data_IF_872026649475
#
_entry.id   IF_872026649475
#
_cell.length_a   1.000
_cell.length_b   1.000
_cell.length_c   1.000
_cell.angle_alpha   90.00
_cell.angle_beta   90.00
_cell.angle_gamma   90.00
#
_symmetry.space_group_name_H-M   'P 1'
#
loop_
_entity.id
_entity.type
_entity.pdbx_description
1 polymer ?
#
# COMPACT_ATOMS: atom_id res chain seq x y z
N UNK A 1 15.72 -36.24 -26.84
CA UNK A 1 13.96 -35.97 -26.82
C UNK A 1 13.50 -35.54 -25.86
N UNK A 2 13.16 -34.01 -25.99
CA UNK A 2 12.96 -33.12 -24.84
C UNK A 2 10.85 -33.33 -24.78
N UNK A 3 10.55 -33.24 -23.68
CA UNK A 3 9.61 -33.05 -23.53
C UNK A 3 8.47 -32.24 -23.81
N UNK A 4 7.09 -32.93 -24.59
CA UNK A 4 6.17 -32.05 -25.53
C UNK A 4 5.26 -30.94 -24.81
N UNK A 5 5.69 -29.47 -24.52
CA UNK A 5 5.33 -28.96 -24.28
C UNK A 5 3.93 -28.47 -24.44
N UNK A 6 2.93 -29.65 -25.18
CA UNK A 6 1.83 -29.40 -25.32
C UNK A 6 1.24 -30.01 -23.73
N UNK A 7 1.69 -30.05 -22.84
CA UNK A 7 1.00 -30.18 -21.37
C UNK A 7 0.81 -28.89 -20.27
N UNK A 8 1.51 -27.57 -20.97
CA UNK A 8 1.55 -26.34 -20.11
C UNK A 8 0.16 -25.13 -20.97
N UNK A 9 0.04 -25.88 -22.51
CA UNK A 9 -0.61 -24.38 -22.82
C UNK A 9 -2.54 -24.69 -22.66
N UNK A 10 -3.02 -25.07 -21.78
CA UNK A 10 -4.42 -25.08 -21.20
C UNK A 10 -4.39 -24.26 -20.05
N UNK A 11 -3.30 -23.90 -18.73
CA UNK A 11 -3.14 -23.82 -17.93
C UNK A 11 -3.46 -22.00 -18.04
N UNK A 12 -2.94 -21.69 -19.68
CA UNK A 12 -2.86 -20.13 -19.40
C UNK A 12 -3.93 -19.57 -20.37
N UNK A 13 -4.92 -20.11 -20.64
CA UNK A 13 -5.88 -20.03 -21.44
C UNK A 13 -6.94 -19.68 -20.83
N UNK A 14 -7.29 -20.04 -18.76
CA UNK A 14 -8.31 -19.35 -18.24
C UNK A 14 -8.40 -18.53 -17.21
N UNK A 15 -7.84 -17.40 -17.35
CA UNK A 15 -7.48 -16.03 -16.52
C UNK A 15 -8.15 -14.54 -17.33
N UNK A 16 -8.98 -14.18 -16.74
CA UNK A 16 -9.83 -13.06 -17.35
C UNK A 16 -9.56 -11.90 -17.57
N UNK A 17 -8.11 -11.77 -17.21
CA UNK A 17 -7.56 -10.09 -17.48
C UNK A 17 -5.90 -10.07 -18.80
N UNK A 18 -6.31 -11.20 -18.89
CA UNK A 18 -4.70 -11.13 -20.39
C UNK A 18 -5.46 -11.97 -21.19
N UNK A 19 -5.85 -11.45 -22.97
CA UNK A 19 -6.19 -12.53 -23.69
C UNK A 19 -4.65 -12.76 -24.30
N UNK A 20 -3.94 -13.87 -24.41
CA UNK A 20 -3.13 -14.10 -25.31
C UNK A 20 -3.75 -14.67 -26.65
N UNK A 21 -3.35 -14.10 -27.58
CA UNK A 21 -3.78 -14.07 -29.18
C UNK A 21 -3.13 -15.44 -29.63
N UNK A 22 -2.32 -15.47 -29.96
CA UNK A 22 -1.32 -16.95 -30.22
C UNK A 22 -0.20 -16.82 -29.32
N UNK A 23 0.11 -18.40 -29.52
CA UNK A 23 1.70 -19.21 -29.01
C UNK A 23 1.68 -20.08 -30.53
N UNK A 24 3.35 -19.05 -30.80
CA UNK A 24 4.21 -19.84 -31.62
C UNK A 24 5.17 -20.39 -31.23
N UNK A 25 5.41 -21.55 -31.25
CA UNK A 25 6.97 -22.31 -30.99
C UNK A 25 7.77 -22.09 -32.32
N UNK A 26 8.63 -21.56 -32.21
CA UNK A 26 9.98 -21.43 -33.46
C UNK A 26 10.61 -22.64 -33.21
N UNK A 27 10.91 -23.16 -33.77
CA UNK A 27 12.37 -24.51 -33.84
C UNK A 27 13.53 -23.90 -33.54
N UNK A 28 14.52 -24.68 -32.61
CA UNK A 28 15.41 -23.72 -32.39
C UNK A 28 16.94 -23.82 -34.16
N UNK A 29 16.91 -22.58 -34.49
CA UNK A 29 18.26 -22.38 -35.37
C UNK A 29 19.09 -23.02 -34.26
N UNK A 30 20.26 -23.90 -35.02
CA UNK A 30 21.03 -24.35 -34.05
C UNK A 30 22.22 -23.30 -33.90
N UNK A 31 22.81 -23.44 -32.01
CA UNK A 31 23.00 -22.56 -31.04
C UNK A 31 22.33 -21.29 -30.56
N UNK A 32 21.16 -21.67 -30.25
CA UNK A 32 20.20 -20.58 -29.47
C UNK A 32 19.30 -21.48 -28.55
N UNK A 33 18.94 -21.10 -27.44
CA UNK A 33 17.68 -21.76 -26.95
C UNK A 33 16.55 -21.45 -26.82
N UNK A 34 15.51 -22.61 -26.96
CA UNK A 34 14.29 -21.93 -27.65
C UNK A 34 13.42 -21.28 -26.43
N UNK A 35 12.44 -19.98 -27.43
CA UNK A 35 11.89 -19.34 -26.89
C UNK A 35 10.46 -19.03 -27.19
N UNK A 36 9.46 -18.75 -26.49
CA UNK A 36 8.37 -18.38 -26.54
C UNK A 36 7.76 -16.60 -26.97
N UNK A 37 7.30 -17.32 -28.49
CA UNK A 37 6.86 -15.43 -28.84
C UNK A 37 5.16 -15.30 -28.00
N UNK A 38 4.91 -14.16 -27.36
CA UNK A 38 3.76 -13.98 -27.07
C UNK A 38 3.29 -12.56 -27.40
N UNK A 39 1.97 -12.87 -28.07
CA UNK A 39 1.51 -11.53 -28.70
C UNK A 39 0.52 -10.75 -27.70
N UNK A 40 0.54 -9.94 -26.59
CA UNK A 40 -0.39 -9.25 -25.92
C UNK A 40 -1.25 -8.47 -26.77
N UNK A 41 -2.52 -8.58 -26.58
CA UNK A 41 -3.62 -7.32 -26.38
C UNK A 41 -4.19 -6.50 -25.94
N UNK A 42 -4.26 -5.50 -25.59
CA UNK A 42 -4.56 -4.71 -24.84
C UNK A 42 -5.87 -4.03 -24.26
N UNK A 43 -6.50 -3.79 -23.52
CA UNK A 43 -7.43 -2.98 -22.94
C UNK A 43 -7.14 -1.99 -21.62
N UNK A 44 -7.52 -0.75 -21.77
CA UNK A 44 -7.19 0.35 -20.19
C UNK A 44 -5.89 1.32 -20.54
N UNK A 45 -6.20 2.64 -19.39
CA UNK A 45 -5.18 3.18 -19.16
C UNK A 45 -4.03 2.67 -18.82
N UNK A 46 -4.06 1.75 -17.98
CA UNK A 46 -3.68 1.25 -16.62
C UNK A 46 -2.12 0.57 -17.32
N UNK A 47 -2.11 -0.10 -18.38
CA UNK A 47 -1.08 -0.42 -19.01
C UNK A 47 0.01 -0.24 -18.87
N UNK A 48 0.55 1.01 -19.10
CA UNK A 48 1.37 2.07 -19.42
C UNK A 48 2.35 1.94 -18.00
N UNK A 49 1.48 1.99 -16.71
CA UNK A 49 2.40 1.98 -15.76
C UNK A 49 3.15 0.54 -15.56
N UNK A 50 2.20 -0.83 -15.50
CA UNK A 50 2.83 -1.52 -16.07
C UNK A 50 4.00 -2.30 -16.69
N UNK A 51 4.03 -1.53 -17.86
CA UNK A 51 4.68 -1.52 -18.91
C UNK A 51 6.65 -1.42 -18.60
N UNK A 52 6.04 0.39 -18.08
CA UNK A 52 7.34 0.65 -17.21
C UNK A 52 7.91 0.47 -16.69
N UNK A 53 7.07 -0.59 -15.59
CA UNK A 53 7.52 -1.41 -14.21
C UNK A 53 8.64 -2.64 -15.22
N UNK A 54 7.98 -3.31 -15.91
CA UNK A 54 8.55 -4.39 -16.64
C UNK A 54 9.90 -4.36 -17.74
N UNK A 55 9.75 -3.01 -17.95
CA UNK A 55 10.84 -2.75 -19.51
C UNK A 55 12.14 -3.03 -19.07
N UNK A 56 12.62 -2.60 -17.64
CA UNK A 56 13.75 -3.23 -17.45
C UNK A 56 14.16 -4.56 -17.51
N UNK A 57 13.36 -5.34 -16.23
CA UNK A 57 13.60 -6.80 -16.96
C UNK A 57 13.56 -7.86 -18.20
N UNK A 58 13.00 -7.13 -19.44
CA UNK A 58 12.60 -7.57 -20.74
C UNK A 58 13.75 -7.03 -21.15
N UNK A 59 14.37 -5.86 -20.80
CA UNK A 59 15.67 -5.58 -21.47
C UNK A 59 16.79 -6.61 -21.55
N UNK A 60 16.83 -7.21 -20.73
CA UNK A 60 17.66 -7.85 -20.09
C UNK A 60 18.38 -9.11 -21.06
N UNK A 61 17.43 -9.04 -22.81
CA UNK A 61 17.98 -10.59 -23.38
C UNK A 61 16.66 -10.69 -24.45
N UNK A 62 16.22 -9.74 -25.60
CA UNK A 62 15.66 -9.60 -26.36
C UNK A 62 15.53 -8.21 -27.29
N UNK A 63 15.16 -8.37 -28.45
CA UNK A 63 14.63 -7.06 -29.50
C UNK A 63 13.72 -6.97 -29.36
N UNK A 64 13.36 -6.23 -28.90
CA UNK A 64 11.65 -5.65 -28.52
C UNK A 64 11.32 -4.62 -29.60
N UNK A 65 10.37 -4.48 -30.79
CA UNK A 65 9.88 -3.33 -31.83
C UNK A 65 8.37 -2.85 -31.36
N UNK A 66 8.11 -2.06 -31.14
CA UNK A 66 7.03 -1.16 -30.62
C UNK A 66 5.99 -0.79 -31.79
N UNK A 67 5.02 -0.79 -31.79
CA UNK A 67 4.16 0.04 -33.28
C UNK A 67 2.89 -0.34 -32.54
N UNK A 68 2.05 1.29 -32.45
CA UNK A 68 1.05 1.62 -32.14
C UNK A 68 0.19 0.35 -31.71
N UNK A 69 -0.44 0.25 -30.50
CA UNK A 69 -1.60 -0.46 -29.78
C UNK A 69 -1.04 -1.69 -29.70
N UNK A 70 -0.01 -2.65 -29.60
CA UNK A 70 0.18 -3.97 -29.53
C UNK A 70 1.96 -3.89 -29.36
N UNK A 71 1.95 -4.50 -27.94
CA UNK A 71 3.03 -5.24 -27.73
C UNK A 71 3.60 -6.44 -28.07
N UNK A 72 4.50 -6.58 -28.84
CA UNK A 72 5.44 -7.78 -29.61
C UNK A 72 6.35 -8.08 -28.60
N UNK A 73 6.42 -8.79 -28.22
CA UNK A 73 7.50 -9.50 -27.07
C UNK A 73 7.85 -10.87 -27.86
N UNK A 74 8.84 -10.40 -28.43
CA UNK A 74 9.93 -11.56 -29.25
C UNK A 74 10.93 -13.07 -28.75
N UNK A 75 10.94 -12.23 -27.25
CA UNK A 75 11.60 -13.82 -26.41
C UNK A 75 11.48 -13.27 -25.06
N UNK A 76 11.02 -14.65 -23.99
CA UNK A 76 10.84 -14.50 -22.91
C UNK A 76 11.75 -15.65 -22.39
N UNK A 77 13.08 -15.11 -21.61
CA UNK A 77 14.25 -16.10 -21.03
C UNK A 77 12.91 -17.04 -20.13
N UNK A 78 13.29 -18.56 -19.88
CA UNK A 78 13.08 -19.53 -19.10
C UNK A 78 14.04 -19.76 -18.29
N UNK A 79 13.85 -18.86 -17.15
CA UNK A 79 14.91 -19.36 -16.22
C UNK A 79 14.37 -20.55 -15.02
N UNK A 80 15.10 -21.46 -15.16
CA UNK A 80 14.93 -22.85 -14.47
C UNK A 80 13.60 -23.45 -13.96
N UNK A 81 12.91 -23.65 -15.30
CA UNK A 81 12.18 -24.32 -15.35
C UNK A 81 10.56 -24.18 -14.39
N UNK A 82 10.74 -23.25 -13.77
CA UNK A 82 9.33 -22.55 -12.90
C UNK A 82 9.03 -21.44 -14.13
N UNK A 83 7.28 -21.36 -14.36
CA UNK A 83 6.78 -20.65 -14.86
C UNK A 83 6.28 -20.11 -13.64
N UNK A 84 6.84 -18.42 -13.83
CA UNK A 84 6.41 -17.36 -12.60
C UNK A 84 4.69 -17.28 -13.10
N UNK A 85 4.16 -17.73 -11.68
CA UNK A 85 2.62 -17.45 -11.92
C UNK A 85 2.49 -16.63 -11.35
N UNK A 86 1.83 -15.18 -12.64
CA UNK A 86 1.16 -14.36 -11.97
C UNK A 86 -0.35 -14.89 -11.67
N UNK A 87 -0.88 -14.52 -10.21
CA UNK A 87 -2.17 -14.82 -10.12
C UNK A 87 -2.36 -13.77 -9.50
N UNK A 88 -3.43 -13.23 -10.38
CA UNK A 88 -4.16 -11.75 -9.74
C UNK A 88 -4.81 -12.99 -8.57
N UNK A 89 -4.58 -11.62 -7.58
CA UNK A 89 -5.08 -11.65 -6.25
C UNK A 89 -6.46 -11.32 -6.68
N UNK A 90 -7.49 -12.48 -6.69
CA UNK A 90 -8.87 -12.11 -7.59
C UNK A 90 -9.67 -11.77 -6.51
N UNK A 91 -10.13 -10.19 -6.61
CA UNK A 91 -11.07 -9.85 -5.40
C UNK A 91 -12.11 -10.19 -6.01
N UNK A 92 -12.72 -11.50 -4.94
CA UNK A 92 -14.00 -11.64 -5.00
C UNK A 92 -15.48 -10.44 -5.19
N UNK A 93 -15.95 -10.38 -6.28
CA UNK A 93 -16.32 -9.50 -6.76
C UNK A 93 -18.03 -9.34 -6.08
N UNK A 94 -18.40 -10.60 -5.79
CA UNK A 94 -19.37 -10.71 -4.86
C UNK A 94 -19.23 -10.01 -3.31
N UNK A 95 -17.82 -10.78 -2.80
CA UNK A 95 -17.32 -9.92 -1.53
C UNK A 95 -16.95 -8.52 -1.43
N UNK A 96 -16.95 -7.99 -2.08
CA UNK A 96 -17.06 -6.28 -2.50
C UNK A 96 -17.48 -5.91 -2.28
N UNK A 97 -18.48 -6.18 -3.63
CA UNK A 97 -20.19 -5.80 -2.98
C UNK A 97 -20.97 -5.60 -1.89
N UNK A 98 -20.90 -7.38 -1.36
CA UNK A 98 -21.62 -7.64 0.15
C UNK A 98 -20.48 -6.07 0.90
N UNK A 99 -19.43 -6.36 1.31
CA UNK A 99 -18.28 -5.77 1.97
C UNK A 99 -18.59 -4.09 2.29
N UNK A 100 -19.11 -3.94 0.94
CA UNK A 100 -19.79 -2.28 0.65
C UNK A 100 -21.01 -1.86 1.20
N UNK A 101 -21.93 -2.91 0.80
CA UNK A 101 -23.04 -2.96 1.23
C UNK A 101 -23.00 -2.91 3.09
N UNK A 102 -22.53 -4.02 3.60
CA UNK A 102 -22.31 -4.38 5.15
C UNK A 102 -21.57 -3.01 5.88
N UNK A 103 -20.71 -2.39 4.91
CA UNK A 103 -20.18 -1.38 5.93
C UNK A 103 -21.26 0.10 5.73
N UNK A 104 -21.87 0.06 4.46
CA UNK A 104 -22.59 1.34 4.60
C UNK A 104 -23.80 0.92 5.20
N UNK A 105 -24.42 -0.61 5.46
CA UNK A 105 -25.59 -0.35 6.22
C UNK A 105 -25.61 -0.69 7.42
N UNK A 106 -24.34 -0.81 8.29
CA UNK A 106 -23.98 -1.94 9.74
C UNK A 106 -23.02 -0.32 10.32
N UNK A 107 -21.49 -0.64 9.57
CA UNK A 107 -20.40 -0.25 10.53
C UNK A 107 -20.90 1.78 10.67
N UNK A 108 -21.22 2.37 9.20
CA UNK A 108 -21.68 3.57 9.25
C UNK A 108 -21.82 4.52 9.99
N UNK A 109 -23.42 3.56 9.73
CA UNK A 109 -24.40 4.32 10.64
C UNK A 109 -23.87 4.38 11.98
N UNK A 110 -23.47 3.22 12.87
CA UNK A 110 -23.52 3.19 14.27
C UNK A 110 -21.75 3.81 14.52
N UNK A 111 -20.79 4.16 13.69
CA UNK A 111 -19.90 4.95 13.80
C UNK A 111 -20.20 6.12 13.97
N UNK A 112 -21.17 6.75 13.04
CA UNK A 112 -21.48 8.28 12.09
C UNK A 112 -22.88 8.53 13.64
N UNK A 113 -23.91 8.33 14.12
CA UNK A 113 -24.85 8.17 14.40
C UNK A 113 -24.74 7.86 15.93
N UNK A 114 -24.13 6.22 16.29
CA UNK A 114 -23.96 6.17 17.91
C UNK A 114 -23.03 6.78 18.58
N UNK A 115 -21.78 6.64 17.90
CA UNK A 115 -20.42 7.62 18.29
C UNK A 115 -20.41 8.39 17.81
N UNK A 116 -21.37 9.40 17.30
CA UNK A 116 -21.00 10.65 17.23
C UNK A 116 -19.88 11.52 15.79
N UNK A 117 -19.88 10.30 15.32
CA UNK A 117 -18.31 10.21 14.55
C UNK A 117 -18.46 11.49 13.22
N UNK A 118 -17.49 12.35 12.62
CA UNK A 118 -17.52 13.29 11.81
C UNK A 118 -16.68 13.13 11.24
N UNK A 119 -16.27 13.69 9.84
CA UNK A 119 -15.15 13.72 8.32
C UNK A 119 -15.11 14.57 8.21
N UNK A 120 -14.13 15.61 8.00
CA UNK A 120 -13.84 17.01 7.63
C UNK A 120 -12.73 16.23 6.43
N UNK A 121 -12.63 17.69 4.81
CA UNK A 121 -11.66 17.42 4.03
C UNK A 121 -12.19 16.13 3.22
N UNK A 122 -13.24 15.25 3.38
CA UNK A 122 -13.43 14.01 2.19
C UNK A 122 -13.11 14.12 0.74
N UNK A 123 -13.23 15.48 0.58
CA UNK A 123 -13.24 15.79 -1.24
C UNK A 123 -11.83 15.56 -1.20
N UNK A 124 -10.61 16.07 -0.56
CA UNK A 124 -9.23 16.19 -0.80
C UNK A 124 -8.93 14.17 -1.37
N UNK A 125 -9.57 13.37 -0.59
CA UNK A 125 -9.39 12.23 -1.25
C UNK A 125 -9.83 11.73 -2.56
N UNK A 126 -8.94 11.71 -3.44
CA UNK A 126 -8.70 11.46 -5.35
C UNK A 126 -9.95 10.52 -5.31
N UNK A 127 -10.60 10.50 -6.23
CA UNK A 127 -11.97 9.54 -6.63
C UNK A 127 -11.68 8.50 -7.48
N UNK A 128 -10.36 8.51 -8.07
CA UNK A 128 -9.94 7.21 -8.83
C UNK A 128 -8.24 7.46 -8.86
N UNK A 129 -7.62 6.52 -9.20
CA UNK A 129 -5.72 6.38 -8.91
C UNK A 129 -5.57 5.96 -7.64
N UNK A 130 -4.50 5.81 -8.24
CA UNK A 130 -3.79 5.09 -6.40
C UNK A 130 -3.31 6.21 -5.54
N UNK A 131 -3.74 5.69 -3.94
CA UNK A 131 -3.77 7.19 -3.29
C UNK A 131 -3.20 6.47 -1.81
N UNK A 132 -2.03 7.16 -1.03
CA UNK A 132 -1.74 6.73 -0.23
C UNK A 132 -2.72 7.51 1.19
N UNK A 133 -3.18 6.85 1.90
CA UNK A 133 -3.75 7.87 3.26
C UNK A 133 -2.95 8.02 4.76
N UNK A 134 -2.38 8.25 4.95
CA UNK A 134 -1.00 8.76 6.01
C UNK A 134 -1.45 9.44 6.89
N UNK A 135 -1.89 8.93 8.70
CA UNK A 135 -2.52 9.02 9.38
C UNK A 135 -1.75 8.86 10.58
N UNK A 136 -1.71 9.52 11.77
CA UNK A 136 -1.60 9.55 13.16
C UNK A 136 -2.19 8.53 13.63
N UNK A 137 -1.23 7.90 14.64
CA UNK A 137 -2.02 6.54 15.04
C UNK A 137 -2.76 6.54 16.64
N UNK A 138 -3.69 6.81 16.67
CA UNK A 138 -4.04 7.11 18.64
C UNK A 138 -4.65 5.81 19.13
N UNK A 139 -5.28 4.57 18.50
CA UNK A 139 -6.08 3.47 19.19
C UNK A 139 -6.38 2.74 18.11
N UNK A 140 -6.64 1.26 18.79
CA UNK A 140 -7.03 0.31 17.58
C UNK A 140 -8.41 1.12 16.77
N UNK A 141 -9.38 1.58 17.20
CA UNK A 141 -10.76 2.54 16.44
C UNK A 141 -10.36 3.46 15.30
N UNK A 142 -8.93 4.00 15.36
CA UNK A 142 -8.35 4.08 14.10
C UNK A 142 -8.80 3.79 12.69
N UNK A 143 -8.37 1.94 12.95
CA UNK A 143 -8.27 1.19 11.90
C UNK A 143 -10.01 0.87 11.72
N UNK A 144 -11.01 1.17 12.41
CA UNK A 144 -12.26 1.25 11.99
C UNK A 144 -13.11 2.33 11.94
N UNK A 145 -13.12 3.09 12.32
CA UNK A 145 -13.44 4.68 11.82
C UNK A 145 -13.38 5.42 10.92
N UNK A 146 -11.89 5.30 10.61
CA UNK A 146 -11.75 5.97 9.42
C UNK A 146 -12.01 5.17 7.74
N UNK A 147 -11.37 4.09 7.60
CA UNK A 147 -12.01 3.16 6.78
C UNK A 147 -14.09 2.99 6.49
N UNK A 148 -14.67 3.46 7.81
CA UNK A 148 -16.28 3.31 7.96
C UNK A 148 -17.05 5.36 7.39
N UNK A 149 -15.77 5.88 7.93
CA UNK A 149 -16.70 7.56 7.67
C UNK A 149 -16.28 7.66 6.26
N UNK A 150 -15.20 7.04 5.43
CA UNK A 150 -15.18 7.61 3.79
C UNK A 150 -15.70 6.60 2.73
N UNK A 151 -15.34 6.95 1.74
CA UNK A 151 -16.59 6.42 0.46
C UNK A 151 -15.20 5.64 -0.19
N UNK A 152 -14.26 5.47 -0.22
CA UNK A 152 -12.98 4.53 -0.93
C UNK A 152 -12.90 3.36 0.07
N UNK A 153 -12.52 2.12 -0.37
CA UNK A 153 -12.50 1.68 0.29
C UNK A 153 -10.40 1.22 0.68
N UNK A 154 -10.25 1.18 2.26
CA UNK A 154 -9.15 1.40 2.44
C UNK A 154 -8.65 0.05 2.72
N UNK A 155 -7.26 -0.06 1.90
CA UNK A 155 -6.28 -1.20 2.75
C UNK A 155 -5.82 -1.10 3.50
N UNK A 156 -5.44 -1.58 4.51
CA UNK A 156 -4.25 -1.59 5.41
C UNK A 156 -3.42 -2.91 5.06
N UNK A 157 -1.66 -2.37 5.38
CA UNK A 157 -0.65 -3.25 5.76
C UNK A 157 -0.93 -4.15 6.24
N UNK A 158 -1.19 -5.62 7.01
CA UNK A 158 -1.20 -5.97 7.96
C UNK A 158 0.05 -7.22 8.36
N UNK A 159 0.46 -7.47 9.63
CA UNK A 159 1.41 -8.47 9.91
C UNK A 159 0.88 -9.47 8.74
N UNK A 160 1.76 -10.16 8.10
CA UNK A 160 1.96 -11.30 6.88
C UNK A 160 1.43 -12.73 7.59
N UNK A 161 2.36 -12.71 9.19
CA UNK A 161 1.72 -13.62 10.22
C UNK A 161 0.34 -13.89 10.59
N UNK A 162 -0.52 -12.87 10.63
CA UNK A 162 -1.71 -12.87 11.06
C UNK A 162 -3.09 -13.15 9.96
N UNK A 163 -2.32 -13.58 8.65
CA UNK A 163 -3.05 -14.28 7.26
C UNK A 163 -2.68 -15.73 7.89
N UNK A 164 -1.97 -16.26 8.23
CA UNK A 164 -1.29 -17.64 8.00
C UNK A 164 -2.56 -18.57 8.59
N UNK A 165 -3.78 -18.32 10.10
CA UNK A 165 -4.63 -18.63 10.10
C UNK A 165 -4.34 -19.76 10.83
N UNK A 166 -2.30 -20.14 11.43
CA UNK A 166 -2.49 -21.68 11.73
C UNK A 166 -2.07 -21.75 13.26
N UNK A 167 -2.66 -20.79 14.35
CA UNK A 167 -2.77 -20.75 15.16
C UNK A 167 -3.79 -20.87 16.33
N UNK A 168 -4.99 -21.94 15.61
CA UNK A 168 -6.20 -21.88 16.13
C UNK A 168 -7.42 -21.30 15.41
N UNK A 169 -8.39 -21.73 15.86
CA UNK A 169 -9.80 -21.58 15.11
C UNK A 169 -10.50 -19.92 15.09
N UNK A 170 -9.61 -19.08 16.17
CA UNK A 170 -9.67 -17.48 16.64
C UNK A 170 -8.68 -16.70 15.25
N UNK A 171 -7.67 -17.57 15.24
CA UNK A 171 -6.47 -17.12 14.23
C UNK A 171 -6.69 -17.54 12.98
N UNK A 172 -7.72 -18.43 12.24
CA UNK A 172 -8.83 -18.51 10.92
C UNK A 172 -9.61 -17.62 11.08
N UNK A 173 -10.61 -17.58 12.14
CA UNK A 173 -11.03 -16.23 11.97
C UNK A 173 -10.62 -14.74 11.66
N UNK A 174 -9.90 -14.62 12.35
CA UNK A 174 -8.65 -13.25 12.00
C UNK A 174 -8.05 -13.28 10.82
N UNK A 175 -7.69 -14.43 9.70
CA UNK A 175 -7.11 -14.30 8.78
C UNK A 175 -8.44 -14.27 7.61
N UNK A 176 -9.40 -14.94 7.92
CA UNK A 176 -10.46 -14.80 7.03
C UNK A 176 -11.25 -13.07 6.68
N UNK A 177 -10.92 -12.56 8.23
CA UNK A 177 -11.59 -11.08 8.17
C UNK A 177 -10.69 -10.34 7.95
N UNK A 178 -9.38 -10.35 7.68
CA UNK A 178 -8.57 -9.40 7.25
C UNK A 178 -8.73 -9.61 5.37
N UNK A 179 -8.54 -10.81 5.00
CA UNK A 179 -8.95 -11.08 3.60
C UNK A 179 -9.93 -10.87 2.88
N UNK A 180 -11.11 -10.74 4.11
CA UNK A 180 -12.70 -10.45 3.46
C UNK A 180 -13.05 -8.56 3.64
N UNK A 181 -11.91 -8.33 4.23
CA UNK A 181 -11.61 -6.33 4.35
C UNK A 181 -10.68 -6.13 3.43
N UNK A 182 -10.47 -7.21 2.72
CA UNK A 182 -9.12 -6.42 1.65
C UNK A 182 -8.00 -6.12 2.28
N UNK A 183 -6.95 -6.67 3.34
CA UNK A 183 -6.04 -6.19 4.05
C UNK A 183 -5.00 -6.58 2.91
N UNK A 184 -4.13 -6.31 3.10
CA UNK A 184 -2.75 -6.72 2.35
C UNK A 184 -1.76 -7.28 3.31
N UNK A 185 -0.96 -8.42 3.42
CA UNK A 185 0.25 -8.76 4.11
C UNK A 185 1.10 -7.98 3.71
N UNK A 186 1.83 -7.43 4.69
CA UNK A 186 3.23 -7.22 4.62
C UNK A 186 4.23 -7.43 5.56
N UNK A 187 5.13 -8.22 4.75
CA UNK A 187 6.61 -8.06 5.83
C UNK A 187 7.74 -7.38 5.91
N UNK A 188 8.01 -7.64 7.60
CA UNK A 188 8.77 -6.44 7.60
C UNK A 188 9.87 -6.88 8.46
N UNK A 189 10.38 -8.12 8.04
CA UNK A 189 11.70 -9.05 8.61
C UNK A 189 12.86 -8.67 7.62
N UNK A 190 12.34 -8.34 5.91
CA UNK A 190 13.44 -8.52 5.17
C UNK A 190 14.40 -6.98 5.17
N UNK A 191 14.69 -6.42 6.19
CA UNK A 191 14.96 -5.39 6.62
C UNK A 191 14.70 -4.09 6.22
N UNK A 192 15.20 -3.08 6.90
CA UNK A 192 14.31 -1.73 7.12
C UNK A 192 13.98 -1.20 5.56
N UNK A 193 14.94 -1.23 4.54
CA UNK A 193 14.99 -1.06 3.06
C UNK A 193 14.48 -1.84 2.12
N UNK A 194 14.07 -3.26 2.56
CA UNK A 194 13.88 -3.72 1.10
C UNK A 194 12.39 -3.71 1.13
N UNK A 195 12.38 -3.00 -0.55
CA UNK A 195 11.25 -2.93 -1.36
C UNK A 195 10.34 -4.47 -2.18
N UNK A 196 10.40 -5.09 -2.10
CA UNK A 196 10.22 -6.82 -1.21
C UNK A 196 9.30 -6.82 -0.68
N UNK A 197 9.42 -6.68 0.49
CA UNK A 197 8.19 -6.54 1.68
C UNK A 197 6.97 -5.49 1.58
N UNK A 198 7.19 -4.72 0.49
CA UNK A 198 5.93 -3.44 -0.36
C UNK A 198 5.53 -4.30 -1.03
N UNK A 199 5.96 -5.26 -2.20
CA UNK A 199 4.78 -5.42 -3.28
C UNK A 199 3.26 -5.46 -3.40
N UNK A 200 2.46 -6.12 -1.93
CA UNK A 200 1.66 -6.41 -2.10
C UNK A 200 1.04 -4.74 -2.11
N UNK A 201 1.59 -4.13 -1.30
CA UNK A 201 0.97 -2.83 -0.95
C UNK A 201 1.24 -1.83 -2.32
N UNK A 202 1.78 -1.89 -3.16
CA UNK A 202 2.96 -1.61 -4.44
C UNK A 202 1.69 -2.58 -5.22
N UNK A 203 1.15 -3.23 -5.49
CA UNK A 203 0.15 -3.82 -6.29
C UNK A 203 -1.09 -3.03 -5.77
N UNK A 204 -1.85 -2.90 -5.04
CA UNK A 204 -3.23 -2.29 -4.49
C UNK A 204 -3.10 -0.70 -5.07
N UNK A 205 -1.83 -0.18 -4.85
CA UNK A 205 -1.64 1.37 -5.60
C UNK A 205 -1.80 1.49 -6.80
N UNK A 206 -1.01 0.53 -7.99
CA UNK A 206 -0.56 0.23 -9.14
C UNK A 206 -2.01 -0.02 -9.73
N UNK A 207 -3.80 -0.81 -9.12
CA UNK A 207 -4.46 -1.09 -9.18
C UNK A 207 -5.32 0.08 -9.34
N UNK A 208 -4.87 0.88 -8.79
CA UNK A 208 -5.74 2.44 -8.20
C UNK A 208 -6.83 1.83 -7.01
N UNK A 209 -5.96 1.46 -6.32
CA UNK A 209 -6.37 1.33 -4.91
C UNK A 209 -6.70 2.59 -3.91
N UNK A 210 -6.90 2.75 -1.97
CA UNK A 210 -6.48 3.09 -1.83
C UNK A 210 -5.56 2.56 -0.49
N UNK A 211 -4.45 3.04 -0.01
CA UNK A 211 -3.84 2.51 1.05
C UNK A 211 -4.09 3.57 2.24
N UNK A 212 -4.51 2.81 3.26
CA UNK A 212 -4.34 3.38 4.37
C UNK A 212 -2.56 2.76 5.16
N UNK A 213 -1.48 3.81 5.83
CA UNK A 213 -0.56 3.73 6.79
C UNK A 213 -0.79 4.38 7.68
N UNK A 214 0.13 4.55 8.94
CA UNK A 214 0.30 4.70 10.25
C UNK A 214 1.92 4.98 10.13
N UNK A 215 2.59 6.41 9.62
CA UNK A 215 3.87 6.49 9.81
C UNK A 215 4.35 6.13 11.09
N UNK A 216 3.89 6.48 12.07
CA UNK A 216 4.49 5.86 13.02
C UNK A 216 5.07 4.72 13.24
N UNK A 217 4.34 3.66 12.66
CA UNK A 217 4.12 2.04 12.77
C UNK A 217 4.27 2.01 14.31
N UNK A 218 3.37 2.28 15.04
CA UNK A 218 3.13 1.88 16.19
C UNK A 218 1.79 2.92 16.83
N UNK A 219 0.71 2.53 17.47
CA UNK A 219 -0.26 3.75 18.16
C UNK A 219 1.00 4.17 18.85
N UNK A 220 0.14 5.64 19.62
CA UNK A 220 1.01 6.89 19.77
C UNK A 220 0.90 6.00 21.09
N UNK A 221 1.75 6.10 22.33
CA UNK A 221 1.69 5.43 23.78
C UNK A 221 1.31 6.33 24.72
N UNK A 222 0.82 8.27 24.26
CA UNK A 222 -0.01 8.76 25.46
C UNK A 222 -0.84 9.92 24.69
N UNK A 223 -0.65 9.63 22.98
CA UNK A 223 -1.68 10.65 22.46
C UNK A 223 -0.38 11.86 21.96
N UNK A 224 0.62 11.44 21.91
CA UNK A 224 1.81 13.07 21.04
C UNK A 224 1.74 12.00 19.83
N UNK A 225 2.22 12.81 18.55
CA UNK A 225 2.91 12.35 17.67
C UNK A 225 3.96 12.53 17.46
N UNK A 226 4.42 11.01 17.20
CA UNK A 226 6.01 10.33 17.15
C UNK A 226 6.75 10.70 16.40
N UNK A 227 7.69 10.70 15.54
CA UNK A 227 8.53 10.36 14.84
C UNK A 227 8.33 9.55 13.73
N UNK A 228 7.96 9.59 12.37
CA UNK A 228 7.66 8.89 11.36
C UNK A 228 8.54 8.05 10.93
N UNK A 229 8.36 7.00 10.53
CA UNK A 229 9.33 5.81 9.53
C UNK A 229 9.17 6.15 7.85
N UNK A 230 10.34 5.92 7.63
CA UNK A 230 10.19 6.41 5.77
C UNK A 230 9.70 5.30 5.02
N UNK A 231 9.02 4.08 5.26
CA UNK A 231 8.21 3.60 4.59
C UNK A 231 7.05 4.37 4.09
N UNK A 232 6.60 5.03 4.21
CA UNK A 232 5.38 5.95 3.52
C UNK A 232 5.69 6.52 2.29
N UNK A 233 7.22 7.43 2.62
CA UNK A 233 7.75 8.18 1.40
C UNK A 233 8.48 6.69 0.29
N UNK A 234 9.07 5.83 0.80
CA UNK A 234 9.11 4.85 0.07
C UNK A 234 7.96 4.30 -1.45
N UNK A 235 7.10 4.12 -0.09
CA UNK A 235 6.40 3.50 -1.42
C UNK A 235 5.33 4.09 -1.92
N UNK A 236 5.20 5.62 -1.50
CA UNK A 236 4.50 6.98 -2.49
C UNK A 236 5.57 7.35 -3.79
N UNK A 237 6.59 7.36 -3.54
CA UNK A 237 7.55 7.76 -4.60
C UNK A 237 8.19 5.95 -5.20
N UNK A 238 7.89 4.84 -4.68
CA UNK A 238 7.55 3.73 -5.83
C UNK A 238 6.46 3.21 -6.37
N UNK A 239 5.59 3.92 -6.07
CA UNK A 239 3.79 3.88 -6.71
C UNK A 239 3.65 4.75 -7.20
N UNK A 240 4.74 6.34 -7.25
CA UNK A 240 4.16 7.25 -8.16
C UNK A 240 2.69 7.73 -7.75
N UNK A 241 2.18 7.59 -6.51
CA UNK A 241 1.05 8.48 -5.94
C UNK A 241 1.06 9.60 -5.10
N UNK A 242 0.11 10.24 -5.09
CA UNK A 242 0.19 11.20 -3.81
C UNK A 242 -0.19 10.87 -2.29
N UNK A 243 0.30 11.80 -1.56
CA UNK A 243 0.01 11.12 -0.16
C UNK A 243 -1.20 12.13 0.62
N UNK A 244 -2.54 11.94 0.99
CA UNK A 244 -3.46 12.79 1.48
C UNK A 244 -2.99 12.42 3.27
N UNK A 245 -2.57 13.53 3.70
CA UNK A 245 -2.39 13.08 5.05
C UNK A 245 -3.77 13.08 5.88
N UNK A 246 -3.90 12.62 7.13
CA UNK A 246 -5.23 11.85 7.82
C UNK A 246 -4.80 12.66 9.25
N UNK A 247 -5.66 13.32 10.16
CA UNK A 247 -5.86 13.18 11.62
C UNK A 247 -7.21 12.98 12.16
N UNK A 248 -6.70 11.40 13.12
CA UNK A 248 -7.63 10.60 13.79
C UNK A 248 -7.62 11.66 14.90
N UNK A 249 -8.94 12.49 15.10
CA UNK A 249 -8.97 12.86 16.81
C UNK A 249 -9.87 12.18 17.68
N UNK A 250 -9.80 12.03 19.11
CA UNK A 250 -10.71 11.21 20.17
C UNK A 250 -11.62 9.83 19.82
N UNK A 251 -10.63 9.41 18.59
CA UNK A 251 -10.38 7.75 18.43
C UNK A 251 -10.01 6.79 19.03
N UNK A 252 -9.69 6.97 20.43
CA UNK A 252 -9.42 6.27 21.05
C UNK A 252 -10.73 5.32 22.18
N UNK A 253 -10.34 4.14 22.38
CA UNK A 253 -11.27 3.07 22.69
C UNK A 253 -11.56 3.06 23.74
N UNK A 254 -12.62 3.51 24.98
CA UNK A 254 -13.03 3.18 26.42
C UNK A 254 -13.74 2.27 26.02
N UNK A 255 -13.92 2.19 27.65
CA UNK A 255 -15.56 1.14 27.91
C UNK A 255 -16.55 1.60 28.73
N UNK A 256 -18.17 2.05 27.81
CA UNK A 256 -19.42 2.61 28.37
C UNK A 256 -20.19 1.07 28.69
N UNK A 257 -20.78 1.34 29.73
CA UNK A 257 -21.32 0.18 30.87
C UNK A 257 -20.72 -1.35 30.10
N UNK A 258 -19.49 -1.55 30.12
CA UNK A 258 -18.76 -2.98 29.85
C UNK A 258 -18.66 -3.16 28.37
N UNK A 259 -19.21 -2.29 27.16
CA UNK A 259 -19.50 -2.05 25.91
C UNK A 259 -17.56 -0.97 25.46
N UNK A 260 -17.05 -1.55 24.40
CA UNK A 260 -16.43 -0.98 23.90
C UNK A 260 -17.12 0.76 23.23
N UNK A 261 -16.58 1.73 23.44
CA UNK A 261 -17.01 2.94 23.41
C UNK A 261 -15.94 4.12 22.40
N UNK A 262 -16.50 4.93 21.60
CA UNK A 262 -15.37 5.44 20.89
C UNK A 262 -16.19 7.02 20.78
N UNK A 263 -15.55 8.34 21.60
CA UNK A 263 -16.78 9.29 21.96
C UNK A 263 -16.30 10.64 20.92
N UNK A 264 -17.38 10.21 20.12
CA UNK A 264 -17.28 11.72 18.52
C UNK A 264 -15.91 11.64 18.36
N UNK A 265 -15.67 10.64 17.29
CA UNK A 265 -13.88 10.70 16.64
C UNK A 265 -14.06 11.28 15.21
N UNK A 266 -12.80 12.07 15.26
CA UNK A 266 -13.33 13.20 14.63
C UNK A 266 -12.27 12.32 13.33
N UNK A 267 -12.27 12.57 11.93
CA UNK A 267 -11.50 12.46 10.92
C UNK A 267 -11.18 13.46 10.04
N UNK A 268 -9.97 14.27 9.93
CA UNK A 268 -9.55 14.97 9.25
C UNK A 268 -8.44 15.06 8.22
N UNK A 269 -8.95 15.28 6.91
CA UNK A 269 -8.59 15.03 5.82
C UNK A 269 -7.65 15.99 5.27
N UNK A 270 -6.43 16.25 5.19
CA UNK A 270 -5.64 17.38 4.46
C UNK A 270 -5.72 17.16 2.43
N UNK A 271 -5.02 18.41 2.21
CA UNK A 271 -4.75 17.96 0.78
C UNK A 271 -3.66 17.19 0.15
N UNK A 272 -3.90 16.72 -0.83
CA UNK A 272 -3.10 15.94 -1.31
C UNK A 272 -1.52 16.50 -1.20
N UNK A 273 -0.59 15.73 -1.14
CA UNK A 273 0.77 16.16 -0.86
C UNK A 273 1.55 15.48 -2.29
N UNK A 274 2.07 15.95 -3.20
CA UNK A 274 2.39 15.65 -4.53
C UNK A 274 3.62 15.87 -4.18
N UNK A 275 4.61 14.83 -4.37
CA UNK A 275 6.26 14.56 -4.49
C UNK A 275 6.73 14.25 -5.94
N UNK A 276 5.73 14.06 -7.07
CA UNK A 276 6.11 13.80 -8.67
C UNK A 276 7.69 14.13 -8.65
N UNK A 277 8.03 15.65 -8.49
CA UNK A 277 9.59 15.70 -8.64
C UNK A 277 10.35 15.16 -7.97
N UNK A 278 10.62 14.09 -7.26
CA UNK A 278 11.24 13.50 -6.18
C UNK A 278 10.73 11.70 -6.91
N UNK A 279 10.25 11.40 -8.31
CA UNK A 279 10.26 10.40 -8.64
C UNK A 279 11.57 9.53 -9.01
N UNK A 280 11.57 8.46 -8.64
CA UNK A 280 13.22 7.94 -8.87
C UNK A 280 14.17 7.93 -8.04
N UNK A 281 13.93 8.91 -6.49
CA UNK A 281 15.12 8.50 -5.67
C UNK A 281 14.18 8.07 -4.50
N UNK A 282 14.03 6.71 -4.80
CA UNK A 282 13.40 5.60 -3.96
C UNK A 282 14.57 5.01 -2.91
N UNK A 283 15.62 5.56 -3.38
CA UNK A 283 16.92 5.16 -2.73
C UNK A 283 17.38 5.80 -2.27
N UNK A 284 17.15 7.05 -1.97
CA UNK A 284 18.19 8.36 -1.45
C UNK A 284 17.25 8.77 -0.30
N UNK A 285 18.09 8.10 0.89
CA UNK A 285 17.38 8.27 2.63
C UNK A 285 17.17 9.74 2.85
N UNK A 286 17.83 10.75 2.16
CA UNK A 286 18.05 12.08 2.61
C UNK A 286 16.10 12.38 1.76
N UNK A 287 16.05 12.32 0.84
CA UNK A 287 14.93 12.32 0.02
C UNK A 287 13.56 11.98 0.97
N UNK A 288 13.65 10.63 1.15
CA UNK A 288 12.80 9.68 2.17
C UNK A 288 12.36 10.47 3.57
N UNK A 289 13.61 10.63 4.24
CA UNK A 289 13.34 11.43 5.18
C UNK A 289 12.78 12.53 5.24
N UNK A 290 13.11 13.64 3.98
CA UNK A 290 12.51 14.72 3.69
C UNK A 290 10.76 14.49 3.33
N UNK A 291 11.02 13.83 2.66
CA UNK A 291 8.97 13.89 2.33
C UNK A 291 8.05 13.52 3.39
N UNK A 292 9.15 11.92 4.22
CA UNK A 292 8.35 11.50 5.45
C UNK A 292 8.15 12.55 6.40
N UNK A 293 8.82 13.77 6.63
CA UNK A 293 8.54 15.23 7.40
C UNK A 293 7.67 15.59 7.03
N UNK A 294 7.72 15.82 5.55
CA UNK A 294 6.39 16.60 5.30
C UNK A 294 5.02 16.08 5.79
N UNK A 295 5.35 14.89 5.28
CA UNK A 295 3.93 14.06 5.58
C UNK A 295 3.64 14.18 7.20
N UNK A 296 4.32 14.15 8.00
CA UNK A 296 4.48 13.89 9.52
C UNK A 296 3.61 15.26 9.64
N UNK A 297 4.23 16.39 8.71
CA UNK A 297 4.24 18.02 9.23
C UNK A 297 2.25 18.17 9.30
N UNK A 298 2.32 17.75 7.55
CA UNK A 298 0.95 18.09 7.36
C UNK A 298 -0.22 17.12 8.56
N UNK A 299 0.09 16.09 9.16
CA UNK A 299 -0.30 15.38 9.87
C UNK A 299 -0.61 16.32 11.20
N UNK A 300 0.54 16.55 11.81
CA UNK A 300 1.07 17.55 13.08
C UNK A 300 -0.16 18.59 12.84
N UNK A 301 -0.11 19.50 11.34
CA UNK A 301 -1.01 20.49 10.89
C UNK A 301 -2.54 20.39 11.56
N UNK A 302 -2.97 19.08 11.19
CA UNK A 302 -4.46 18.99 10.92
C UNK A 302 -4.91 18.12 12.30
N UNK A 303 -3.44 17.66 12.94
CA UNK A 303 -3.86 16.73 14.76
C UNK A 303 -3.92 18.00 15.69
N UNK A 304 -2.55 18.66 15.41
CA UNK A 304 -2.44 19.60 16.84
C UNK A 304 -2.25 19.41 18.21
N UNK A 305 -1.46 17.69 17.54
CA UNK A 305 -1.03 17.09 18.72
C UNK A 305 0.38 17.84 18.95
N UNK A 306 1.08 17.60 20.19
CA UNK A 306 2.60 17.32 20.80
C UNK A 306 3.77 16.60 19.78
N UNK A 307 4.26 17.26 18.93
CA UNK A 307 5.29 16.47 17.99
C UNK A 307 6.78 15.97 19.01
N UNK A 308 6.96 14.71 18.85
CA UNK A 308 8.13 14.18 19.52
C UNK A 308 9.25 14.12 18.52
N UNK A 309 10.33 13.96 18.71
CA UNK A 309 11.63 13.87 17.57
C UNK A 309 11.99 12.19 18.50
N UNK A 310 11.59 11.36 18.66
CA UNK A 310 11.41 10.08 19.00
C UNK A 310 10.59 8.83 18.34
N UNK A 311 10.53 7.70 18.25
CA UNK A 311 10.01 6.80 17.83
C UNK A 311 8.73 6.40 18.61
N UNK A 312 8.02 6.30 18.56
CA UNK A 312 7.18 5.66 19.80
C UNK A 312 7.02 4.68 20.29
N UNK A 313 7.83 3.44 19.49
CA UNK A 313 8.25 2.27 20.08
C UNK A 313 9.11 2.10 20.85
N UNK A 314 10.08 3.12 20.77
CA UNK A 314 11.08 3.64 21.80
C UNK A 314 10.69 3.57 23.20
N UNK A 315 9.55 4.43 23.72
CA UNK A 315 8.93 5.01 24.89
C UNK A 315 8.23 3.72 25.42
N UNK A 316 7.37 2.98 24.02
CA UNK A 316 6.72 1.58 24.53
C UNK A 316 7.67 1.01 25.59
N UNK A 317 8.93 0.43 24.65
CA UNK A 317 10.02 -0.73 24.92
C UNK A 317 10.73 0.16 25.98
N UNK A 318 10.23 0.93 26.78
CA UNK A 318 10.64 1.55 27.84
C UNK A 318 12.34 2.43 27.74
N UNK A 319 12.97 2.02 26.50
CA UNK A 319 14.12 2.28 26.14
C UNK A 319 14.45 3.68 26.06
N UNK A 320 13.41 4.85 25.95
CA UNK A 320 13.39 6.11 26.16
C UNK A 320 12.44 6.54 27.12
N UNK A 321 12.62 7.39 28.30
CA UNK A 321 12.13 7.82 29.59
C UNK A 321 10.93 9.04 28.76
N UNK A 322 9.86 9.14 29.73
CA UNK A 322 9.06 10.26 29.62
C UNK A 322 10.03 11.84 29.79
N UNK A 323 10.75 11.91 30.21
CA UNK A 323 11.55 13.23 30.15
C UNK A 323 12.51 12.98 29.06
N UNK A 324 13.30 11.72 28.54
CA UNK A 324 13.72 12.12 27.52
C UNK A 324 13.27 12.39 26.47
N UNK A 325 11.82 11.99 26.33
CA UNK A 325 10.88 11.97 25.45
C UNK A 325 10.68 13.45 25.45
N UNK A 326 10.10 14.34 26.37
CA UNK A 326 9.32 16.00 26.80
C UNK A 326 10.96 16.73 26.16
N UNK A 327 12.23 16.05 26.40
CA UNK A 327 14.00 16.63 26.03
C UNK A 327 13.46 16.76 24.13
N UNK A 328 12.48 16.07 23.78
CA UNK A 328 12.77 15.77 21.91
C UNK A 328 11.65 16.33 21.36
N UNK A 329 10.65 17.59 22.33
CA UNK A 329 9.85 18.22 21.84
C UNK A 329 10.62 19.21 20.92
N UNK A 330 9.48 19.25 19.49
CA UNK A 330 9.91 19.92 18.74
C UNK A 330 8.71 20.70 18.17
N UNK A 331 8.90 22.01 17.64
CA UNK A 331 7.61 22.75 17.17
C UNK A 331 7.13 22.38 16.24
N UNK A 332 7.56 21.51 15.71
CA UNK A 332 7.13 20.68 13.98
C UNK A 332 8.02 19.82 13.58
N UNK A 333 7.62 18.55 13.35
CA UNK A 333 8.24 17.23 12.32
C UNK A 333 9.48 17.96 11.36
N UNK A 334 10.62 17.50 11.21
CA UNK A 334 11.21 18.22 10.27
C UNK A 334 12.02 19.54 9.93
N UNK A 335 11.76 20.33 11.33
CA UNK A 335 12.52 21.53 11.47
C UNK A 335 13.65 21.69 10.90
N UNK A 336 14.51 20.87 11.44
CA UNK A 336 15.61 20.49 11.22
C UNK A 336 16.25 19.71 9.52
N UNK A 337 15.03 19.22 9.22
CA UNK A 337 15.44 18.46 7.63
C UNK A 337 15.61 19.63 6.45
N UNK A 338 16.55 19.55 5.82
CA UNK A 338 16.91 20.05 4.66
C UNK A 338 16.01 19.77 3.38
N UNK A 339 15.45 20.19 2.52
CA UNK A 339 14.56 20.07 0.82
C UNK A 339 15.84 19.20 0.61
N UNK A 340 15.76 18.08 -0.39
CA UNK A 340 16.80 17.43 -1.02
C UNK A 340 16.94 18.83 -2.69
N UNK A 341 18.52 18.04 -2.84
CA UNK A 341 17.91 18.86 -4.37
C UNK A 341 17.28 17.72 -5.29
N UNK A 342 16.86 18.59 -6.47
CA UNK A 342 16.02 17.74 -7.39
C UNK A 342 17.07 16.65 -8.14
N UNK A 343 16.04 15.83 -9.11
CA UNK A 343 16.73 14.84 -9.99
C UNK A 343 17.15 16.04 -11.14
N UNK A 344 18.15 15.68 -11.90
CA UNK A 344 18.36 16.59 -13.13
C UNK A 344 17.04 16.11 -13.91
N UNK A 345 16.93 17.03 -14.38
CA UNK A 345 15.55 17.18 -15.95
C UNK A 345 15.63 16.05 -16.47
#
# INVERSE_FOLDING_TARGET
MAPSYRRYAPQLRSQDDLRISSLRSSTSVAGRPPYIVATLLNFGRGATSVYRRYAPQLRSGGDLRIRAGAVRVRRVPVADGRAIRLTPAGVDKGGAVFYTLFKNAIFRPIIKYLYGARVEGEQHIPTAGGVILASNHLDAGDTVVLPAMIRRQVTFPAKAELFQGNRGPFSKLVAWFLRAVGQVPLDRSGGRASLDGLAPVLEVLARGGCVGIYPEGTRSPDGRLYKGKTGVARMALAAEVPIVPVAMKNSQVTRKAGLPWIDHPVVVIGEPLDFSRYYGRVDDPRTLRWVTDQVMAAIHDLSGQTYVEAYGTSVKSGSLTPTEADARILSRPGVNTKEPELPPA
#
